data_IF_971777625727
#
_entry.id   IF_971777625727
#
_cell.length_a   1.000
_cell.length_b   1.000
_cell.length_c   1.000
_cell.angle_alpha   90.00
_cell.angle_beta   90.00
_cell.angle_gamma   90.00
#
_symmetry.space_group_name_H-M   'P 1'
#
loop_
_entity.id
_entity.type
_entity.pdbx_description
1 polymer ?
#
# COMPACT_ATOMS: atom_id res chain seq x y z
N UNK A 1 7.37 7.07 -11.40
CA UNK A 1 8.49 5.67 -10.76
C UNK A 1 8.00 5.37 -10.09
N UNK A 2 8.51 6.41 -8.77
CA UNK A 2 8.10 5.84 -7.28
C UNK A 2 6.92 4.96 -6.83
N UNK A 3 5.95 5.54 -7.01
CA UNK A 3 4.37 5.42 -6.93
C UNK A 3 3.82 4.11 -7.89
N UNK A 4 4.37 4.01 -9.22
CA UNK A 4 4.55 2.85 -9.73
C UNK A 4 4.58 2.05 -9.79
N UNK A 5 6.19 1.69 -9.32
CA UNK A 5 7.17 0.77 -8.44
C UNK A 5 5.91 0.20 -7.07
N UNK A 6 5.93 0.98 -6.21
CA UNK A 6 4.44 0.63 -5.27
C UNK A 6 3.64 -0.15 -5.60
N UNK A 7 2.94 0.19 -6.70
CA UNK A 7 1.84 -0.16 -7.24
C UNK A 7 1.84 -1.38 -7.54
N UNK A 8 2.77 -1.77 -8.04
CA UNK A 8 3.04 -3.16 -8.91
C UNK A 8 3.71 -4.22 -7.77
N UNK A 9 3.90 -3.86 -6.95
CA UNK A 9 5.26 -4.20 -5.61
C UNK A 9 3.79 -4.70 -4.68
N UNK A 10 3.27 -3.96 -4.42
CA UNK A 10 1.93 -4.29 -3.35
C UNK A 10 0.44 -5.85 -4.43
N UNK A 11 0.69 -5.41 -5.73
CA UNK A 11 -0.17 -6.33 -6.41
C UNK A 11 0.61 -7.65 -6.37
N UNK A 12 1.86 -7.48 -6.53
CA UNK A 12 2.42 -8.91 -6.33
C UNK A 12 2.64 -9.37 -4.79
N UNK A 13 1.59 -8.97 -4.27
CA UNK A 13 2.10 -9.58 -2.73
C UNK A 13 2.98 -9.22 -1.88
N UNK A 14 3.83 -8.11 -2.10
CA UNK A 14 4.65 -7.50 -1.31
C UNK A 14 3.92 -6.81 0.09
N UNK A 15 3.92 -7.12 1.53
CA UNK A 15 3.33 -6.49 2.94
C UNK A 15 3.63 -5.06 2.28
N UNK A 16 2.42 -4.23 2.80
CA UNK A 16 2.24 -3.09 3.18
C UNK A 16 3.42 -2.76 4.65
N UNK A 17 3.55 -3.84 5.16
CA UNK A 17 4.60 -3.38 6.67
C UNK A 17 6.01 -3.17 5.82
N UNK A 18 6.47 -4.16 4.60
CA UNK A 18 7.95 -3.94 3.99
C UNK A 18 7.78 -2.72 3.64
N UNK A 19 6.92 -2.11 2.93
CA UNK A 19 7.08 -0.15 2.08
C UNK A 19 7.19 0.54 3.77
N UNK A 20 6.41 0.12 4.80
CA UNK A 20 6.29 1.13 6.33
C UNK A 20 7.88 1.16 6.28
N UNK A 21 8.80 0.16 6.15
CA UNK A 21 9.88 -0.38 7.11
C UNK A 21 11.31 0.00 5.85
N UNK A 22 10.88 0.01 4.40
CA UNK A 22 11.67 1.03 3.45
C UNK A 22 11.66 2.44 2.88
N UNK A 23 10.36 2.84 3.56
CA UNK A 23 10.22 4.31 3.69
C UNK A 23 10.20 4.83 4.49
N UNK A 24 10.72 4.13 6.20
CA UNK A 24 10.51 4.79 7.28
C UNK A 24 9.65 5.78 7.69
N UNK A 25 7.83 5.21 7.34
CA UNK A 25 7.11 5.58 7.65
C UNK A 25 5.99 4.79 8.57
N UNK A 26 6.13 5.74 9.90
CA UNK A 26 5.56 5.38 10.60
C UNK A 26 3.86 5.30 10.82
N UNK A 27 3.52 5.73 9.71
CA UNK A 27 1.59 5.51 9.45
C UNK A 27 1.08 4.47 8.55
N UNK A 28 0.39 3.93 8.29
CA UNK A 28 -0.09 3.22 7.01
C UNK A 28 -0.82 4.42 6.64
N UNK A 29 -1.22 5.19 6.62
CA UNK A 29 -2.38 6.15 6.11
C UNK A 29 -0.76 7.01 4.91
N UNK A 30 0.08 7.47 5.27
CA UNK A 30 1.40 7.91 4.78
C UNK A 30 2.22 6.93 3.46
N UNK A 31 1.98 5.61 3.60
CA UNK A 31 2.32 4.98 3.02
C UNK A 31 1.57 4.75 1.92
N UNK A 32 0.11 4.35 2.25
CA UNK A 32 -1.08 4.09 1.18
C UNK A 32 -1.15 5.41 0.75
N UNK A 33 -0.75 6.37 0.94
CA UNK A 33 -0.90 7.61 0.29
C UNK A 33 0.65 7.95 -1.15
N UNK A 34 1.52 7.02 -1.03
CA UNK A 34 2.93 6.61 -1.20
C UNK A 34 2.27 5.36 -2.40
N UNK A 35 1.44 4.39 -2.44
CA UNK A 35 1.20 2.94 -2.99
C UNK A 35 -0.04 4.24 -4.14
N UNK A 36 -0.71 4.99 -3.70
CA UNK A 36 -1.62 5.32 -4.95
C UNK A 36 -2.88 4.13 -4.77
N UNK A 37 -3.02 3.39 -3.82
CA UNK A 37 -3.98 2.70 -3.58
C UNK A 37 -5.80 3.66 -3.70
N UNK A 38 -6.37 3.16 -4.79
CA UNK A 38 -8.00 3.98 -4.92
C UNK A 38 -8.33 3.79 -3.71
N UNK A 39 -9.38 4.71 -3.61
CA UNK A 39 -10.16 4.23 -2.12
C UNK A 39 -11.12 2.94 -2.42
N UNK A 40 -11.31 2.52 -3.86
CA UNK A 40 -12.12 1.13 -4.50
C UNK A 40 -11.14 0.17 -3.83
N UNK A 41 -9.83 0.06 -4.01
CA UNK A 41 -8.78 -0.67 -3.54
C UNK A 41 -8.93 -1.12 -2.02
N UNK A 42 -8.73 0.09 -1.46
CA UNK A 42 -8.80 0.36 0.05
C UNK A 42 -9.77 -0.41 0.49
N UNK A 43 -11.49 0.07 -0.03
CA UNK A 43 -12.29 -0.86 0.09
C UNK A 43 -12.76 -2.08 0.08
N UNK A 44 -12.24 -2.36 -0.56
CA UNK A 44 -11.93 -4.32 -1.26
C UNK A 44 -10.90 -4.43 -0.07
N UNK A 45 -10.12 -4.64 0.23
CA UNK A 45 -8.97 -4.63 1.50
C UNK A 45 -9.93 -4.74 2.51
N UNK A 46 -10.28 -3.72 3.04
CA UNK A 46 -11.02 -4.25 4.09
C UNK A 46 -12.48 -4.82 4.09
N UNK A 47 -13.18 -5.38 2.91
CA UNK A 47 -14.10 -6.29 2.69
C UNK A 47 -13.68 -7.32 2.49
N UNK A 48 -12.04 -7.79 2.45
CA UNK A 48 -11.49 -9.24 2.43
C UNK A 48 -10.97 -9.51 3.76
N UNK A 49 -10.59 -8.70 5.15
CA UNK A 49 -10.47 -8.89 5.54
C UNK A 49 -11.35 -9.17 6.82
N UNK A 50 -13.13 -9.12 6.87
CA UNK A 50 -13.85 -9.26 6.89
C UNK A 50 -14.54 -10.64 6.93
#
# INVERSE_FOLDING_TARGET
MRKTFGYHAYQNGTSLELFMDIFNYFSKSQTLGYIVITEEQKRKFIYNLI
#
